data_IF_987876670681
#
_entry.id   IF_987876670681
#
_cell.length_a   1.000
_cell.length_b   1.000
_cell.length_c   1.000
_cell.angle_alpha   90.00
_cell.angle_beta   90.00
_cell.angle_gamma   90.00
#
_symmetry.space_group_name_H-M   'P 1'
#
loop_
_entity.id
_entity.type
_entity.pdbx_description
1 polymer ?
#
# COMPACT_ATOMS: atom_id res chain seq x y z
N UNK A 1 -25.81 -0.18 9.17
CA UNK A 1 -24.41 -0.24 9.79
C UNK A 1 -23.47 -1.30 8.62
N UNK A 2 -22.17 -0.59 7.75
CA UNK A 2 -22.02 -1.17 7.04
C UNK A 2 -20.30 -1.01 6.97
N UNK A 3 -19.63 -1.79 6.55
CA UNK A 3 -18.27 -1.59 6.06
C UNK A 3 -17.95 -0.98 4.81
N UNK A 4 -16.76 -0.33 4.38
CA UNK A 4 -16.90 0.11 3.27
C UNK A 4 -15.13 0.48 2.82
N UNK A 5 -14.76 0.13 2.22
CA UNK A 5 -13.38 -0.01 1.35
C UNK A 5 -13.71 1.22 0.03
N UNK A 6 -13.04 2.04 -0.05
CA UNK A 6 -12.97 3.40 -1.42
C UNK A 6 -11.45 3.02 -1.68
N UNK A 7 -11.11 3.27 -2.51
CA UNK A 7 -9.63 3.07 -3.48
C UNK A 7 -9.42 2.36 -4.66
N UNK A 8 -8.05 2.93 -5.11
CA UNK A 8 -7.83 2.06 -6.26
C UNK A 8 -6.13 1.55 -5.68
N UNK A 9 -5.81 0.92 -7.36
CA UNK A 9 -4.32 -0.28 -7.21
C UNK A 9 -4.03 0.03 -8.61
N UNK A 10 -2.85 -0.64 -8.76
CA UNK A 10 -1.92 -0.88 -9.91
C UNK A 10 -3.20 -1.48 -11.15
N UNK A 11 -4.22 -2.56 -10.67
CA UNK A 11 -5.44 -2.76 -11.23
C UNK A 11 -5.90 -1.60 -12.27
N UNK A 12 -6.24 -0.27 -10.97
CA UNK A 12 -7.74 0.40 -11.70
C UNK A 12 -6.76 1.66 -12.01
N UNK A 13 -5.66 2.21 -11.77
CA UNK A 13 -5.58 3.57 -11.77
C UNK A 13 -4.10 3.32 -12.51
N UNK A 14 -3.93 4.10 -13.13
CA UNK A 14 -2.26 4.65 -13.65
C UNK A 14 -1.22 4.99 -12.51
N UNK A 15 0.07 4.50 -12.89
CA UNK A 15 1.07 5.47 -12.13
C UNK A 15 1.18 6.54 -11.70
N UNK A 16 0.99 7.41 -12.35
CA UNK A 16 1.42 9.22 -12.33
C UNK A 16 -0.21 9.66 -11.01
N UNK A 17 -1.32 8.88 -11.07
CA UNK A 17 -2.75 8.95 -10.67
C UNK A 17 -2.28 8.21 -9.09
N UNK A 18 -1.56 7.15 -9.48
CA UNK A 18 -1.10 6.34 -8.00
C UNK A 18 -0.27 7.15 -6.91
N UNK A 19 0.63 8.01 -7.77
CA UNK A 19 1.54 8.93 -7.18
C UNK A 19 0.76 9.89 -6.37
N UNK A 20 0.13 10.59 -7.16
CA UNK A 20 -0.59 11.90 -6.82
C UNK A 20 -1.36 11.61 -5.53
N UNK A 21 -2.10 10.37 -5.14
CA UNK A 21 -3.39 9.88 -4.56
C UNK A 21 -2.76 9.27 -3.02
N UNK A 22 -1.10 8.93 -3.17
CA UNK A 22 -0.58 8.55 -2.10
C UNK A 22 0.00 9.11 -1.04
N UNK A 23 -0.11 8.33 0.21
CA UNK A 23 0.60 8.94 1.59
C UNK A 23 1.77 8.91 1.76
N UNK A 24 2.81 9.57 1.07
CA UNK A 24 4.46 9.21 1.46
C UNK A 24 4.68 8.98 2.72
N UNK A 25 3.95 9.18 4.35
CA UNK A 25 4.83 9.14 5.51
C UNK A 25 3.18 8.94 6.34
N UNK A 26 3.67 8.55 7.22
CA UNK A 26 2.61 8.15 8.32
C UNK A 26 2.04 9.16 9.34
N UNK A 27 3.03 10.25 9.43
CA UNK A 27 2.07 11.62 9.48
C UNK A 27 1.60 12.04 8.25
N UNK A 28 1.72 11.72 7.40
CA UNK A 28 1.10 12.41 6.07
C UNK A 28 -0.47 12.01 6.39
N UNK A 29 -0.62 10.33 6.89
CA UNK A 29 -1.69 9.56 6.85
C UNK A 29 -2.62 10.22 7.93
N UNK A 30 -2.09 10.78 9.35
CA UNK A 30 -2.29 10.87 10.61
C UNK A 30 -3.20 12.66 10.51
N UNK A 31 -2.79 13.11 10.01
CA UNK A 31 -3.10 14.73 8.70
C UNK A 31 -4.01 14.31 8.27
N UNK A 32 -4.15 13.46 7.64
CA UNK A 32 -5.51 13.24 6.27
C UNK A 32 -6.66 12.59 7.37
N UNK A 33 -5.91 11.82 8.25
CA UNK A 33 -6.83 11.17 9.37
C UNK A 33 -7.88 12.01 9.77
N UNK A 34 -7.16 13.04 10.46
CA UNK A 34 -7.77 14.22 11.65
C UNK A 34 -8.67 14.97 10.49
N UNK A 35 -8.12 15.57 9.53
CA UNK A 35 -8.93 16.24 8.34
C UNK A 35 -10.17 15.40 7.96
N UNK A 36 -10.37 14.16 7.87
CA UNK A 36 -11.15 13.55 7.01
C UNK A 36 -12.15 13.33 8.29
N UNK A 37 -12.06 13.33 9.78
CA UNK A 37 -12.51 13.42 10.85
C UNK A 37 -13.22 14.60 10.77
N UNK A 38 -12.62 15.68 10.49
CA UNK A 38 -13.37 17.16 10.61
C UNK A 38 -14.15 17.32 9.52
N UNK A 39 -14.53 16.78 8.42
CA UNK A 39 -15.21 17.02 7.11
C UNK A 39 -16.47 15.80 7.47
N UNK A 40 -15.96 14.23 8.05
CA UNK A 40 -17.34 12.99 7.28
C UNK A 40 -17.13 12.32 8.61
N UNK A 41 -16.77 13.07 9.98
CA UNK A 41 -17.47 12.01 11.02
C UNK A 41 -18.43 11.40 11.37
N UNK A 42 -20.06 12.31 10.47
CA UNK A 42 -21.19 11.64 10.95
C UNK A 42 -21.04 10.16 9.40
N UNK A 43 -20.45 11.04 8.47
CA UNK A 43 -20.87 9.18 7.60
C UNK A 43 -19.26 8.54 7.81
N UNK A 44 -18.61 9.05 8.23
CA UNK A 44 -17.26 8.00 8.83
C UNK A 44 -16.55 7.83 9.80
N UNK A 45 -17.52 7.48 10.97
CA UNK A 45 -16.84 7.45 12.46
C UNK A 45 -15.86 6.69 13.02
N UNK A 46 -15.45 6.18 11.64
CA UNK A 46 -14.29 4.88 11.89
C UNK A 46 -13.51 5.05 10.37
N UNK A 47 -12.33 5.34 10.29
CA UNK A 47 -11.95 4.66 9.22
C UNK A 47 -10.40 4.76 9.17
N UNK A 48 -9.46 4.38 8.17
CA UNK A 48 -8.14 3.90 8.11
C UNK A 48 -7.59 4.18 6.82
N UNK A 49 -6.52 4.51 6.29
CA UNK A 49 -5.89 5.29 5.59
C UNK A 49 -4.50 3.82 5.14
N UNK A 50 -5.00 3.10 4.08
CA UNK A 50 -3.69 2.07 3.73
C UNK A 50 -3.19 2.82 2.18
N UNK A 51 -1.88 3.19 2.39
CA UNK A 51 -1.11 3.90 1.30
C UNK A 51 0.34 2.91 0.97
N UNK A 52 0.04 2.38 -0.17
CA UNK A 52 1.24 1.63 -0.68
C UNK A 52 1.96 2.75 -2.00
N UNK A 53 3.47 1.97 -2.63
CA UNK A 53 3.30 2.29 -4.07
C UNK A 53 2.47 1.83 -4.95
N UNK A 54 1.57 0.63 -4.57
CA UNK A 54 0.62 0.26 -5.56
C UNK A 54 -1.03 0.22 -5.43
N UNK A 55 -1.02 1.10 -4.37
CA UNK A 55 -2.52 1.05 -4.17
C UNK A 55 -2.90 2.04 -2.72
N UNK A 56 -3.77 3.07 -3.04
CA UNK A 56 -4.33 4.10 -1.71
C UNK A 56 -6.27 3.91 -1.60
N UNK A 57 -5.95 3.03 -0.16
CA UNK A 57 -7.20 2.67 0.13
C UNK A 57 -7.52 3.12 1.46
N UNK A 58 -9.27 3.88 1.30
CA UNK A 58 -10.07 4.28 2.52
C UNK A 58 -10.64 3.36 3.33
N UNK A 59 -10.27 2.72 4.39
CA UNK A 59 -10.97 1.42 5.15
C UNK A 59 -12.43 2.38 6.12
N UNK A 60 -13.48 2.51 6.15
CA UNK A 60 -14.65 3.05 7.38
C UNK A 60 -15.45 2.25 7.36
N UNK A 61 -16.06 2.53 8.36
CA UNK A 61 -17.14 2.08 8.89
C UNK A 61 -18.16 3.19 9.06
N UNK A 62 -19.66 3.41 8.25
CA UNK A 62 -20.63 3.55 7.95
C UNK A 62 -21.85 3.46 8.50
N UNK A 63 -22.94 4.30 8.65
CA UNK A 63 -24.56 4.18 8.80
C UNK A 63 -25.36 4.32 7.25
N UNK A 64 -24.56 5.45 6.84
CA UNK A 64 -25.05 5.95 5.49
C UNK A 64 -23.89 5.35 4.03
N UNK A 65 -24.01 4.00 3.76
CA UNK A 65 -23.24 3.57 2.48
C UNK A 65 -23.08 4.19 1.53
N UNK A 66 -24.42 4.68 1.02
CA UNK A 66 -25.02 4.82 -0.42
C UNK A 66 -24.43 6.71 0.01
N UNK A 67 -23.96 7.51 0.95
CA UNK A 67 -23.78 9.00 0.78
C UNK A 67 -22.50 8.76 1.30
N UNK A 68 -21.43 7.94 2.03
CA UNK A 68 -20.37 8.13 2.20
C UNK A 68 -19.58 7.74 0.80
N UNK A 69 -19.88 6.57 0.09
CA UNK A 69 -18.83 6.88 -1.25
C UNK A 69 -18.66 7.87 -1.87
N UNK A 70 -19.70 8.73 -2.15
CA UNK A 70 -19.45 9.67 -3.29
C UNK A 70 -18.53 10.80 -2.20
N UNK A 71 -18.91 10.97 -0.44
CA UNK A 71 -18.63 12.07 -0.27
C UNK A 71 -17.03 11.75 0.40
N UNK A 72 -16.60 10.53 -0.03
CA UNK A 72 -14.99 9.71 0.33
C UNK A 72 -14.22 10.37 -0.93
N UNK A 73 -14.83 9.77 -2.12
CA UNK A 73 -14.31 10.28 -3.48
C UNK A 73 -14.35 11.97 -3.64
N UNK A 74 -15.11 12.51 -3.15
CA UNK A 74 -15.08 14.30 -3.01
C UNK A 74 -14.26 14.70 -2.21
N UNK A 75 -14.11 13.95 -1.01
CA UNK A 75 -12.93 14.23 -0.18
C UNK A 75 -11.62 13.62 -0.72
N UNK A 76 -11.06 13.04 -0.95
CA UNK A 76 -9.55 12.30 -1.74
C UNK A 76 -9.42 13.39 -2.78
N UNK A 77 -10.77 13.54 -3.90
CA UNK A 77 -10.34 14.42 -4.77
C UNK A 77 -9.63 15.69 -4.25
N UNK A 78 -10.48 16.58 -3.41
CA UNK A 78 -9.64 17.72 -2.62
C UNK A 78 -8.71 17.67 -2.19
N UNK A 79 -8.43 17.02 -1.01
CA UNK A 79 -7.63 16.65 -0.33
C UNK A 79 -6.23 15.79 -1.08
N UNK A 80 -6.10 16.05 -2.28
CA UNK A 80 -5.33 15.54 -2.95
C UNK A 80 -4.67 16.75 -4.04
N UNK A 81 -5.80 17.15 -3.91
CA UNK A 81 -6.02 18.23 -5.14
C UNK A 81 -5.84 17.98 -6.68
N UNK A 82 -6.53 16.90 -6.75
CA UNK A 82 -7.24 16.53 -7.88
C UNK A 82 -8.23 16.31 -8.41
N UNK A 83 -9.16 17.02 -8.36
CA UNK A 83 -9.99 17.65 -8.29
C UNK A 83 -10.05 18.51 -9.61
N UNK A 84 -10.93 17.61 -10.57
CA UNK A 84 -11.22 18.35 -12.08
C UNK A 84 -10.18 18.15 -12.81
N UNK A 85 -9.39 16.94 -12.51
CA UNK A 85 -8.09 16.14 -13.31
C UNK A 85 -9.02 14.66 -14.01
N UNK A 86 -9.23 14.90 -15.00
CA UNK A 86 -9.94 13.47 -14.96
C UNK A 86 -11.28 12.79 -14.16
N UNK A 87 -11.56 12.03 -14.63
CA UNK A 87 -12.76 10.96 -13.89
C UNK A 87 -11.83 10.17 -13.14
N UNK A 88 -11.90 10.67 -11.89
CA UNK A 88 -11.29 10.27 -10.94
C UNK A 88 -12.05 8.79 -10.14
N UNK A 89 -13.36 8.71 -10.32
CA UNK A 89 -14.35 8.18 -10.18
C UNK A 89 -14.27 6.66 -10.71
N UNK A 90 -13.55 7.22 -11.98
CA UNK A 90 -13.65 5.72 -12.79
C UNK A 90 -12.46 4.54 -12.59
N UNK A 91 -11.34 5.33 -12.00
CA UNK A 91 -10.11 4.78 -11.56
C UNK A 91 -10.42 4.30 -9.59
N UNK A 92 -11.50 4.45 -8.99
CA UNK A 92 -11.94 4.14 -7.95
C UNK A 92 -12.74 2.75 -7.32
N UNK A 93 -12.56 2.03 -6.95
CA UNK A 93 -13.40 0.89 -7.02
C UNK A 93 -14.02 1.36 -5.05
N UNK A 94 -15.50 1.17 -5.00
CA UNK A 94 -15.80 1.07 -4.13
C UNK A 94 -16.94 -0.23 -3.50
N UNK A 95 -16.04 -0.69 -2.30
CA UNK A 95 -17.15 -2.36 -2.14
C UNK A 95 -17.39 -2.32 -0.68
N UNK A 96 -19.14 -2.34 -0.21
CA UNK A 96 -19.48 -2.68 0.70
C UNK A 96 -19.48 -3.71 1.39
N UNK A 97 -19.59 -3.75 2.60
CA UNK A 97 -19.42 -4.75 3.34
C UNK A 97 -18.92 -5.99 3.40
N UNK A 98 -19.88 -7.19 3.26
CA UNK A 98 -18.70 -8.49 2.64
C UNK A 98 -17.37 -8.65 1.49
N UNK A 99 -18.29 -7.32 0.80
CA UNK A 99 -16.80 -7.34 -0.59
C UNK A 99 -15.52 -6.23 0.55
N UNK A 100 -15.57 -5.54 1.38
CA UNK A 100 -14.87 -4.62 2.17
C UNK A 100 -14.04 -5.76 2.73
N UNK A 101 -14.77 -6.49 3.37
CA UNK A 101 -14.32 -7.34 4.63
C UNK A 101 -13.15 -8.55 2.99
N UNK A 102 -14.04 -9.29 2.44
CA UNK A 102 -12.85 -10.68 1.40
C UNK A 102 -11.94 -9.52 0.80
N UNK A 103 -11.77 -8.26 0.69
CA UNK A 103 -11.06 -7.49 -0.19
C UNK A 103 -9.99 -7.38 1.26
N UNK A 104 -10.18 -7.19 2.40
CA UNK A 104 -9.18 -6.82 3.41
C UNK A 104 -8.45 -7.96 3.79
N UNK A 105 -9.31 -9.43 3.43
CA UNK A 105 -8.44 -10.65 3.70
C UNK A 105 -7.43 -10.58 2.93
N UNK A 106 -7.51 -10.50 1.54
CA UNK A 106 -7.17 -10.66 0.41
C UNK A 106 -6.28 -9.74 -0.02
N UNK A 107 -5.98 -8.40 0.77
CA UNK A 107 -4.94 -7.71 0.26
C UNK A 107 -4.18 -8.16 1.63
N UNK A 108 -4.26 -8.10 2.57
CA UNK A 108 -3.49 -8.88 4.38
C UNK A 108 -2.70 -10.20 4.00
N UNK A 109 -3.06 -10.68 3.16
CA UNK A 109 -2.91 -11.93 2.66
C UNK A 109 -2.44 -11.86 1.61
N UNK A 110 -1.65 -10.72 0.81
CA UNK A 110 -0.82 -10.80 -0.39
C UNK A 110 -1.60 -11.37 -1.95
N UNK A 111 -2.73 -11.50 -1.75
CA UNK A 111 -3.47 -12.15 -2.58
C UNK A 111 -4.05 -10.97 -3.89
N UNK A 112 -4.01 -9.67 -3.31
CA UNK A 112 -4.00 -8.79 -4.34
C UNK A 112 -2.86 -7.75 -4.40
N UNK A 113 -1.78 -8.54 -4.25
CA UNK A 113 -0.78 -7.74 -4.72
C UNK A 113 0.01 -7.93 -6.31
N UNK A 114 0.84 -6.60 -6.45
CA UNK A 114 1.91 -7.45 -7.50
C UNK A 114 2.51 -8.69 -7.72
N UNK A 115 2.98 -8.49 -7.01
CA UNK A 115 3.70 -9.95 -6.69
C UNK A 115 2.89 -10.64 -5.70
N UNK A 116 2.42 -12.12 -5.99
CA UNK A 116 1.37 -12.71 -4.64
C UNK A 116 2.15 -13.41 -3.82
N UNK A 117 1.58 -13.10 -2.40
CA UNK A 117 2.23 -13.66 -0.81
C UNK A 117 3.44 -12.32 -0.36
N UNK A 118 3.59 -11.31 -1.28
CA UNK A 118 4.47 -10.21 -0.64
C UNK A 118 4.40 -10.43 0.75
N UNK A 119 5.12 -10.41 1.82
CA UNK A 119 5.19 -10.14 3.38
C UNK A 119 5.02 -9.14 3.93
N UNK A 120 5.50 -7.56 3.17
CA UNK A 120 5.28 -6.17 3.45
C UNK A 120 3.88 -5.57 3.39
N UNK A 121 3.05 -6.55 2.68
CA UNK A 121 1.71 -5.72 2.92
C UNK A 121 0.78 -5.78 4.00
N UNK A 122 1.22 -6.78 4.75
CA UNK A 122 0.81 -7.41 5.90
C UNK A 122 1.39 -6.54 7.10
N UNK A 123 2.60 -6.10 6.71
CA UNK A 123 2.99 -5.07 8.06
C UNK A 123 2.80 -3.47 7.87
N UNK A 124 2.57 -3.00 6.39
CA UNK A 124 1.99 -1.86 5.86
C UNK A 124 0.10 -1.67 6.05
N UNK A 125 -0.59 -2.86 6.52
CA UNK A 125 -1.74 -2.71 6.78
C UNK A 125 -1.56 -2.58 8.31
N UNK A 126 -0.82 -3.39 9.28
CA UNK A 126 -0.66 -3.24 10.54
C UNK A 126 -0.18 -1.66 10.91
N UNK A 127 0.57 -0.89 10.01
CA UNK A 127 0.74 0.51 10.07
C UNK A 127 -0.10 1.37 9.95
N UNK A 128 -1.13 0.59 8.91
CA UNK A 128 -2.24 1.90 8.61
C UNK A 128 -3.06 1.31 9.48
N UNK A 129 -3.57 0.67 10.35
CA UNK A 129 -4.58 0.36 11.59
C UNK A 129 -4.02 1.02 12.98
N UNK A 130 -2.61 1.08 13.19
CA UNK A 130 -1.97 2.07 14.14
C UNK A 130 -2.05 3.26 13.97
N UNK A 131 -1.84 4.09 12.74
CA UNK A 131 -2.14 5.18 12.43
C UNK A 131 -3.34 5.93 12.54
N UNK A 132 -4.12 4.86 12.11
CA UNK A 132 -5.77 5.19 12.87
C UNK A 132 -5.98 5.16 14.13
N UNK A 133 -5.78 4.37 15.14
CA UNK A 133 -5.78 4.22 16.30
C UNK A 133 -5.03 5.24 17.61
N UNK A 134 -3.66 5.78 16.46
CA UNK A 134 -3.39 6.92 17.01
C UNK A 134 -3.75 8.00 17.11
N UNK A 135 -4.74 8.10 15.63
CA UNK A 135 -5.63 9.43 14.75
C UNK A 135 -7.03 9.52 15.92
N UNK A 136 -7.09 8.30 16.75
CA UNK A 136 -8.73 8.22 17.19
C UNK A 136 -9.68 8.03 15.94
N UNK A 137 -9.43 7.44 14.67
CA UNK A 137 -10.09 7.13 14.00
C UNK A 137 -10.13 5.67 14.07
N UNK A 138 -9.64 4.57 14.79
CA UNK A 138 -10.02 2.92 14.90
C UNK A 138 -10.91 3.10 16.20
N UNK A 139 -12.05 2.45 15.84
CA UNK A 139 -13.50 1.81 16.58
C UNK A 139 -13.03 0.54 16.59
N UNK A 140 -14.10 -0.16 17.13
CA UNK A 140 -14.33 -1.42 17.55
C UNK A 140 -14.40 -2.46 16.32
N UNK A 141 -15.06 -1.54 15.13
CA UNK A 141 -15.37 -2.52 13.55
C UNK A 141 -14.30 -2.96 12.88
N UNK A 142 -13.45 -1.75 12.56
CA UNK A 142 -12.58 -1.24 12.30
C UNK A 142 -11.33 -2.50 12.76
N UNK A 143 -11.06 -2.05 14.32
CA UNK A 143 -10.19 -2.78 14.78
C UNK A 143 -10.84 -4.19 14.29
N UNK A 144 -11.61 -5.01 14.64
CA UNK A 144 -11.92 -6.22 14.49
C UNK A 144 -11.86 -6.58 13.32
N UNK A 145 -12.59 -5.87 12.24
CA UNK A 145 -11.54 -6.01 10.76
C UNK A 145 -10.59 -6.35 10.59
N UNK A 146 -9.89 -5.52 10.82
CA UNK A 146 -8.17 -5.49 10.71
C UNK A 146 -7.20 -6.70 11.62
N UNK A 147 -7.62 -6.85 12.75
CA UNK A 147 -7.35 -8.27 13.49
C UNK A 147 -7.62 -9.18 13.40
N UNK A 148 -9.20 -9.57 12.52
CA UNK A 148 -9.09 -10.47 11.98
C UNK A 148 -8.51 -10.87 10.39
N UNK A 149 -8.36 -9.79 10.01
CA UNK A 149 -7.68 -9.98 8.74
C UNK A 149 -6.07 -10.35 8.80
N UNK A 150 -5.27 -9.45 9.93
CA UNK A 150 -3.85 -10.43 9.99
C UNK A 150 -4.49 -11.91 10.86
N UNK A 151 -5.30 -12.37 10.98
CA UNK A 151 -5.27 -13.96 11.51
C UNK A 151 -5.59 -14.70 10.45
N UNK A 152 -6.53 -14.27 9.64
CA UNK A 152 -6.59 -14.66 8.26
C UNK A 152 -5.37 -14.79 6.85
N UNK A 153 -4.67 -13.76 7.56
CA UNK A 153 -3.54 -13.52 6.63
C UNK A 153 -2.53 -14.47 7.62
N UNK A 154 -1.83 -14.66 8.21
CA UNK A 154 -1.22 -15.66 8.85
C UNK A 154 -1.68 -17.25 8.77
N UNK A 155 -2.98 -17.62 8.70
CA UNK A 155 -3.56 -18.96 8.71
C UNK A 155 -3.09 -18.89 7.09
N UNK A 156 -3.67 -18.50 6.02
CA UNK A 156 -3.11 -18.05 4.79
C UNK A 156 -2.09 -18.75 4.29
N UNK A 157 -1.09 -17.85 5.17
CA UNK A 157 0.34 -18.24 4.70
C UNK A 157 1.44 -19.35 5.50
N UNK A 158 0.31 -20.02 6.55
CA UNK A 158 0.73 -21.33 6.89
C UNK A 158 0.71 -22.62 6.69
N UNK A 159 -0.67 -22.27 5.95
CA UNK A 159 -1.82 -23.36 5.65
C UNK A 159 -1.22 -23.86 3.72
N UNK A 160 -1.18 -23.12 3.35
CA UNK A 160 -0.78 -22.85 1.88
C UNK A 160 0.46 -22.43 1.36
N UNK A 161 0.89 -22.85 -0.04
CA UNK A 161 2.45 -22.55 -0.54
C UNK A 161 2.52 -20.95 -0.86
N UNK A 162 1.50 -20.31 -0.45
CA UNK A 162 2.00 -18.49 -0.92
C UNK A 162 2.77 -18.38 0.18
N UNK A 163 3.10 -18.58 1.43
CA UNK A 163 3.69 -18.27 2.32
C UNK A 163 5.65 -18.95 2.08
N UNK A 164 5.33 -20.05 1.57
CA UNK A 164 6.53 -21.00 1.12
C UNK A 164 7.17 -19.97 0.02
N UNK A 165 6.38 -19.72 -0.94
CA UNK A 165 6.96 -19.50 -2.59
C UNK A 165 6.34 -17.54 -2.52
N UNK A 166 6.76 -17.03 -1.14
CA UNK A 166 6.45 -15.53 -1.66
C UNK A 166 8.03 -15.20 -1.99
N UNK A 167 7.83 -14.62 -3.56
CA UNK A 167 9.42 -13.67 -3.67
C UNK A 167 8.90 -12.00 -3.25
N UNK A 168 9.89 -11.65 -2.55
CA UNK A 168 9.68 -10.41 -3.03
C UNK A 168 10.02 -9.71 -3.99
N UNK A 169 9.58 -8.76 -3.94
CA UNK A 169 10.37 -8.30 -6.38
C UNK A 169 11.31 -7.85 -6.07
N UNK A 170 11.93 -7.39 -5.02
CA UNK A 170 13.38 -7.68 -5.20
C UNK A 170 14.44 -8.69 -5.18
N UNK A 171 13.55 -9.90 -4.97
CA UNK A 171 14.56 -11.26 -5.28
C UNK A 171 14.03 -12.14 -6.09
N UNK A 172 12.85 -11.57 -6.67
CA UNK A 172 12.26 -12.05 -8.30
C UNK A 172 12.71 -11.04 -9.18
N UNK A 173 13.26 -9.60 -9.03
CA UNK A 173 14.49 -8.68 -10.33
C UNK A 173 15.86 -9.50 -10.23
N UNK A 174 16.37 -10.00 -9.08
CA UNK A 174 17.74 -10.91 -9.04
C UNK A 174 17.37 -11.86 -9.73
N UNK A 175 16.71 -12.83 -9.54
CA UNK A 175 16.13 -14.25 -10.12
C UNK A 175 15.75 -13.96 -12.00
N UNK A 176 15.08 -12.68 -12.21
CA UNK A 176 15.04 -12.01 -13.41
C UNK A 176 16.34 -11.70 -14.27
N UNK A 177 17.50 -11.11 -13.59
CA UNK A 177 18.84 -10.85 -13.77
C UNK A 177 19.53 -12.51 -14.07
N UNK A 178 19.47 -13.25 -13.20
CA UNK A 178 20.05 -14.49 -13.67
C UNK A 178 19.31 -15.35 -14.64
N UNK A 179 18.17 -15.07 -15.33
CA UNK A 179 17.64 -15.77 -16.09
C UNK A 179 18.22 -15.04 -17.50
N UNK A 180 18.73 -14.04 -17.18
CA UNK A 180 18.96 -12.78 -18.58
C UNK A 180 20.56 -13.04 -19.18
N UNK A 181 21.24 -12.49 -17.62
CA UNK A 181 22.74 -12.64 -17.86
C UNK A 181 23.39 -13.74 -17.44
N UNK A 182 24.16 -14.31 -18.36
CA UNK A 182 25.06 -15.88 -17.63
C UNK A 182 25.63 -15.62 -16.83
N UNK A 183 26.40 -14.53 -15.89
CA UNK A 183 26.78 -14.21 -14.79
C UNK A 183 26.54 -13.29 -14.49
N UNK A 184 26.28 -12.40 -13.27
CA UNK A 184 25.99 -11.62 -12.56
C UNK A 184 27.07 -10.60 -11.89
N UNK A 185 28.43 -11.53 -11.79
CA UNK A 185 29.45 -10.84 -11.25
C UNK A 185 30.30 -10.21 -11.76
N UNK A 186 29.81 -10.13 -13.39
CA UNK A 186 30.58 -9.33 -14.47
C UNK A 186 29.47 -8.00 -14.78
N UNK A 187 28.15 -8.33 -14.38
CA UNK A 187 27.58 -6.91 -14.33
C UNK A 187 27.56 -5.95 -13.49
N UNK A 188 27.52 -5.07 -13.81
CA UNK A 188 26.85 -3.52 -13.69
C UNK A 188 25.57 -3.25 -13.03
N UNK A 189 24.96 -2.89 -11.95
CA UNK A 189 23.78 -3.07 -11.80
C UNK A 189 23.28 -1.52 -11.70
N UNK A 190 22.43 -0.73 -12.05
CA UNK A 190 21.93 0.63 -11.91
C UNK A 190 20.45 0.88 -10.91
N UNK A 191 20.45 1.02 -9.97
CA UNK A 191 19.56 1.29 -8.95
C UNK A 191 18.90 2.75 -9.22
N UNK A 192 17.90 3.02 -9.78
CA UNK A 192 17.10 4.50 -9.49
C UNK A 192 15.89 4.98 -9.00
N UNK A 193 16.26 5.65 -7.87
CA UNK A 193 15.63 5.85 -6.43
C UNK A 193 15.54 5.82 -4.94
N UNK A 194 15.42 6.39 -3.78
CA UNK A 194 16.00 6.11 -3.13
C UNK A 194 14.59 5.32 -1.85
N UNK A 195 13.86 5.45 -2.39
CA UNK A 195 13.01 4.91 -1.35
C UNK A 195 12.68 2.97 -1.04
N UNK A 196 12.19 2.52 -0.11
CA UNK A 196 12.41 1.73 0.43
C UNK A 196 12.11 -0.09 -0.60
N UNK A 197 11.90 0.48 -1.53
CA UNK A 197 11.93 -0.71 -2.55
C UNK A 197 13.41 -0.43 -3.04
N UNK A 198 13.51 0.05 -3.16
CA UNK A 198 15.03 0.15 -3.63
C UNK A 198 15.95 -0.08 -2.70
N UNK A 199 16.00 0.44 -1.61
CA UNK A 199 16.69 0.01 -0.51
C UNK A 199 16.81 -1.65 -0.33
N UNK A 200 15.27 -2.62 -0.20
CA UNK A 200 15.11 -3.77 -0.55
C UNK A 200 15.84 -4.07 -1.70
N UNK A 201 15.93 -3.67 -2.76
CA UNK A 201 16.73 -4.43 -4.15
C UNK A 201 17.88 -3.98 -3.81
N UNK A 202 18.61 -3.08 -3.61
CA UNK A 202 20.25 -2.97 -3.17
C UNK A 202 20.11 -4.35 -2.09
N UNK A 203 19.66 -4.41 -0.97
CA UNK A 203 20.08 -5.61 -0.45
C UNK A 203 20.28 -6.78 -0.83
N UNK A 204 18.99 -7.34 -1.85
CA UNK A 204 18.89 -8.29 -2.47
C UNK A 204 20.15 -8.27 -3.58
N UNK A 205 20.68 -7.34 -3.99
CA UNK A 205 21.20 -7.52 -5.14
C UNK A 205 22.88 -7.50 -4.75
N UNK A 206 22.98 -6.79 -3.71
CA UNK A 206 24.71 -6.20 -3.12
C UNK A 206 25.73 -7.67 -3.15
N UNK A 207 25.08 -8.93 -3.02
CA UNK A 207 26.05 -9.98 -3.28
C UNK A 207 26.58 -10.23 -4.56
N UNK A 208 25.67 -9.77 -5.73
CA UNK A 208 26.13 -10.21 -6.91
C UNK A 208 26.62 -9.38 -8.11
N UNK A 209 27.10 -8.35 -8.10
CA UNK A 209 27.54 -7.69 -8.80
C UNK A 209 28.97 -6.85 -8.76
N UNK A 210 29.39 -6.83 -9.82
CA UNK A 210 30.94 -6.52 -10.19
C UNK A 210 31.25 -5.12 -9.18
N UNK A 211 29.64 -4.34 -9.88
CA UNK A 211 29.02 -2.89 -9.16
C UNK A 211 27.84 -2.22 -9.09
N UNK A 212 27.35 -1.95 -7.88
CA UNK A 212 26.09 -1.36 -7.92
C UNK A 212 26.40 -0.01 -8.08
N UNK A 213 25.55 1.05 -8.51
CA UNK A 213 25.04 2.50 -8.71
C UNK A 213 24.16 2.54 -8.36
N UNK A 214 23.94 3.36 -7.40
CA UNK A 214 22.44 4.51 -6.69
C UNK A 214 22.22 5.87 -7.52
N UNK A 215 21.34 5.45 -8.23
CA UNK A 215 20.38 7.51 -8.73
C UNK A 215 19.50 7.82 -8.05
N UNK A 216 19.40 8.81 -7.59
CA UNK A 216 18.64 9.64 -6.75
C UNK A 216 18.75 10.98 -7.06
N UNK A 217 17.10 11.89 -7.05
CA UNK A 217 17.05 13.00 -7.13
C UNK A 217 17.68 14.07 -6.39
N UNK A 218 17.81 13.24 -5.24
CA UNK A 218 18.24 13.67 -3.86
C UNK A 218 19.73 13.07 -3.13
N UNK A 219 20.46 13.51 -3.23
CA UNK A 219 21.70 12.77 -3.01
C UNK A 219 21.48 12.41 -1.74
N UNK A 220 21.49 12.85 -0.36
CA UNK A 220 21.20 12.86 0.75
C UNK A 220 20.33 11.62 1.07
N UNK A 221 19.66 11.10 0.20
CA UNK A 221 18.80 9.91 0.46
C UNK A 221 19.71 8.41 -0.26
N UNK A 222 20.40 8.99 -1.34
CA UNK A 222 21.01 7.30 -2.11
C UNK A 222 22.79 7.58 -0.97
N UNK A 223 22.92 8.48 -0.70
CA UNK A 223 24.15 8.16 0.23
C UNK A 223 24.29 6.87 1.20
N UNK A 224 23.38 6.83 2.15
CA UNK A 224 23.48 6.00 3.21
C UNK A 224 23.27 4.52 2.68
N UNK A 225 22.17 4.43 1.56
CA UNK A 225 22.00 2.87 0.87
C UNK A 225 23.35 2.59 -0.09
N UNK A 226 24.24 3.65 -0.09
CA UNK A 226 25.57 3.10 -0.93
C UNK A 226 26.48 2.97 -0.39
N UNK A 227 26.47 3.42 0.73
CA UNK A 227 27.49 3.25 1.89
C UNK A 227 27.42 1.89 2.75
N UNK A 228 26.58 1.06 2.62
CA UNK A 228 25.99 -0.13 3.32
C UNK A 228 26.30 -1.75 2.40
#
# INVERSE_FOLDING_TARGET
MALLTLGLNHNTAPVALREKLAFPTKEAIGTALSDLRGHLRSLAPEAAILSTCNRTEIYCKTDAPDEAGPALTEWIGRHKGVDGEGNLAEHLYLLPNQGAVRHAFRVASGLDSMVLGEPQILGQMKTAARVAQDSNMLGSHLHQLFQRSFSVAKEVRTQTAIGAQSVSMSAASVRLGEQIFENLADCSVLLIGAGEMIELCAAHWAPHPRRMVIANRTLERARPLAER
#
